data_IF_282345037596
#
_entry.id   IF_282345037596
#
_cell.length_a   1.000
_cell.length_b   1.000
_cell.length_c   1.000
_cell.angle_alpha   90.00
_cell.angle_beta   90.00
_cell.angle_gamma   90.00
#
_symmetry.space_group_name_H-M   'P 1'
#
loop_
_entity.id
_entity.type
_entity.pdbx_description
1 polymer ?
#
# COMPACT_ATOMS: atom_id res chain seq x y z
N UNK A 1 24.45 84.56 1.09
CA UNK A 1 22.81 84.23 1.94
C UNK A 1 22.33 83.22 1.18
N UNK A 2 21.57 82.13 2.12
CA UNK A 2 20.93 80.55 1.58
C UNK A 2 21.59 80.38 -0.34
N UNK A 3 21.95 78.51 0.24
CA UNK A 3 20.63 77.51 0.36
C UNK A 3 21.93 76.07 0.37
N UNK A 4 20.71 75.41 1.04
CA UNK A 4 22.00 73.84 1.64
C UNK A 4 20.94 73.12 0.84
N UNK A 5 21.71 72.20 0.55
CA UNK A 5 21.39 70.56 0.51
C UNK A 5 22.06 69.97 -1.08
N UNK A 6 22.95 68.73 -0.35
CA UNK A 6 23.08 67.58 -1.29
C UNK A 6 24.23 66.62 -0.77
N UNK A 7 23.58 66.22 0.23
CA UNK A 7 24.10 64.57 0.86
C UNK A 7 25.48 63.81 0.57
N UNK A 8 26.30 63.48 1.13
CA UNK A 8 27.09 62.02 1.38
C UNK A 8 26.64 61.18 2.31
N UNK A 9 25.91 59.94 2.66
CA UNK A 9 26.97 59.28 2.45
C UNK A 9 27.99 58.92 3.45
N UNK A 10 26.91 58.58 4.51
CA UNK A 10 27.30 57.69 5.86
C UNK A 10 26.95 56.22 5.82
N UNK A 11 27.50 55.20 5.29
CA UNK A 11 27.44 53.65 5.25
C UNK A 11 27.00 53.79 6.92
N UNK A 12 25.55 53.29 7.15
CA UNK A 12 25.39 52.06 8.10
C UNK A 12 25.16 50.32 7.84
N UNK A 13 25.99 50.01 7.87
CA UNK A 13 25.66 48.46 7.42
C UNK A 13 24.67 48.10 8.41
N UNK A 14 23.84 47.83 7.67
CA UNK A 14 22.36 46.89 8.39
C UNK A 14 23.03 45.49 8.26
N UNK A 15 23.89 44.81 9.28
CA UNK A 15 23.77 43.37 9.33
C UNK A 15 22.84 42.97 9.20
N UNK A 16 21.91 42.61 8.65
CA UNK A 16 20.63 41.79 8.95
C UNK A 16 21.28 40.35 8.43
N UNK A 17 21.51 39.72 9.71
CA UNK A 17 21.55 38.51 9.88
C UNK A 17 20.20 37.71 9.41
N UNK A 18 20.18 37.20 8.05
CA UNK A 18 19.38 36.77 7.99
C UNK A 18 19.39 35.39 8.40
N UNK A 19 19.08 34.91 9.61
CA UNK A 19 19.15 33.60 10.32
C UNK A 19 18.02 32.89 9.61
N UNK A 20 18.14 32.79 8.19
CA UNK A 20 17.62 31.51 7.52
C UNK A 20 18.10 30.27 8.27
N UNK A 21 17.05 29.84 9.43
CA UNK A 21 16.76 28.41 9.92
C UNK A 21 16.15 27.85 8.75
N UNK A 22 17.41 27.14 8.42
CA UNK A 22 17.07 26.16 7.42
C UNK A 22 16.35 25.41 8.46
N UNK A 23 14.94 25.42 8.42
CA UNK A 23 13.88 24.68 8.83
C UNK A 23 14.43 23.10 8.46
N UNK A 24 15.27 21.93 9.43
CA UNK A 24 15.49 21.15 9.18
C UNK A 24 14.38 20.39 8.67
N UNK A 25 13.97 19.84 7.36
CA UNK A 25 12.95 18.93 6.91
C UNK A 25 12.69 18.10 7.86
N UNK A 26 11.71 18.71 8.78
CA UNK A 26 11.45 17.39 10.30
C UNK A 26 10.56 15.97 9.15
N UNK A 27 11.30 14.94 10.00
CA UNK A 27 10.68 13.55 9.17
C UNK A 27 10.24 12.62 10.25
N UNK A 28 9.57 13.17 10.21
CA UNK A 28 8.63 12.15 11.17
C UNK A 28 7.55 10.91 10.37
N UNK A 29 7.65 9.82 10.60
CA UNK A 29 7.55 8.16 10.39
C UNK A 29 6.30 7.77 11.18
N UNK A 30 5.10 7.25 10.18
CA UNK A 30 4.16 6.20 11.28
C UNK A 30 4.73 4.70 11.30
N UNK A 31 5.04 4.42 12.34
CA UNK A 31 5.96 2.78 12.42
C UNK A 31 4.41 2.09 13.00
N UNK A 32 3.96 0.96 12.11
CA UNK A 32 3.19 0.15 11.97
C UNK A 32 3.33 -0.61 12.98
N UNK A 33 4.38 -1.71 12.47
CA UNK A 33 4.88 -2.92 13.24
C UNK A 33 6.32 -3.48 13.20
N UNK A 34 6.98 -4.13 13.90
CA UNK A 34 7.88 -4.63 13.56
C UNK A 34 8.14 -6.20 13.73
N UNK A 35 8.45 -6.69 13.12
CA UNK A 35 8.60 -8.17 13.06
C UNK A 35 10.07 -9.06 13.07
N UNK A 36 10.50 -10.17 13.47
CA UNK A 36 11.48 -11.06 13.16
C UNK A 36 11.13 -11.70 11.81
N UNK A 37 9.79 -12.02 11.36
CA UNK A 37 9.77 -12.62 10.30
C UNK A 37 9.09 -11.69 8.98
N UNK A 38 9.37 -11.58 7.74
CA UNK A 38 8.41 -10.71 6.61
C UNK A 38 7.27 -11.25 6.83
N UNK A 39 6.61 -10.56 7.04
CA UNK A 39 4.65 -10.29 7.21
C UNK A 39 4.45 -9.57 5.97
N UNK A 40 3.51 -10.05 4.85
CA UNK A 40 3.23 -10.01 3.73
C UNK A 40 2.55 -8.58 3.99
N UNK A 41 2.57 -7.73 2.91
CA UNK A 41 1.84 -6.21 2.48
C UNK A 41 0.33 -6.31 2.59
N UNK A 42 -0.01 -7.52 2.39
CA UNK A 42 -1.56 -7.65 2.47
C UNK A 42 -2.15 -7.78 3.45
N UNK A 43 -1.51 -8.19 4.88
CA UNK A 43 -1.48 -8.18 6.32
C UNK A 43 -2.12 -6.91 7.03
N UNK A 44 -1.62 -6.11 5.93
CA UNK A 44 -2.12 -4.16 6.49
C UNK A 44 -3.22 -3.72 5.69
N UNK A 45 -3.11 -4.17 4.27
CA UNK A 45 -4.15 -3.68 3.33
C UNK A 45 -5.55 -4.29 3.46
N UNK A 46 -6.05 -5.07 4.31
CA UNK A 46 -6.83 -6.03 4.67
C UNK A 46 -7.60 -5.02 5.99
N UNK A 47 -6.81 -4.42 6.93
CA UNK A 47 -6.88 -3.55 8.09
C UNK A 47 -7.20 -2.09 7.53
N UNK A 48 -7.61 -2.09 6.07
CA UNK A 48 -7.37 -0.67 5.00
C UNK A 48 -6.28 0.16 5.47
N UNK A 49 -5.31 -0.57 5.55
CA UNK A 49 -3.83 0.28 5.61
C UNK A 49 -3.49 0.12 4.51
N UNK A 50 -3.21 1.08 3.56
CA UNK A 50 -2.56 1.16 2.33
C UNK A 50 -1.11 2.03 2.19
N UNK A 51 -0.27 1.71 1.53
CA UNK A 51 0.77 2.73 1.25
C UNK A 51 1.80 2.45 2.49
N UNK A 52 1.78 0.77 3.12
CA UNK A 52 3.16 0.55 3.82
C UNK A 52 4.31 0.58 3.15
N UNK A 53 4.96 0.51 3.98
CA UNK A 53 6.77 0.37 3.95
C UNK A 53 7.35 -0.40 4.34
N UNK A 54 8.17 -1.64 3.88
CA UNK A 54 8.97 -2.10 5.11
C UNK A 54 10.41 -1.85 4.31
N UNK A 55 11.61 -1.86 5.62
CA UNK A 55 13.13 -2.09 5.43
C UNK A 55 13.29 -3.03 6.25
N UNK A 56 14.14 -3.90 6.14
CA UNK A 56 14.85 -4.86 7.07
C UNK A 56 16.28 -4.26 7.73
N UNK A 57 16.38 -3.76 9.03
CA UNK A 57 17.25 -3.08 9.83
C UNK A 57 18.16 -4.23 9.95
N UNK A 58 19.23 -3.68 10.32
CA UNK A 58 20.62 -4.51 10.81
C UNK A 58 20.55 -5.38 11.23
N UNK A 59 19.54 -5.88 12.58
CA UNK A 59 19.41 -6.97 13.00
C UNK A 59 18.25 -8.01 12.72
N UNK A 60 17.92 -7.75 11.39
CA UNK A 60 16.82 -8.50 10.69
C UNK A 60 15.58 -8.46 11.44
N UNK A 61 15.10 -7.58 11.57
CA UNK A 61 13.96 -7.17 12.52
C UNK A 61 13.43 -6.45 10.44
N UNK A 62 12.23 -6.85 10.51
CA UNK A 62 11.50 -6.01 9.18
C UNK A 62 10.48 -5.46 9.53
N UNK A 63 10.43 -3.59 9.77
CA UNK A 63 10.19 -2.60 10.13
C UNK A 63 8.94 -2.11 9.09
N UNK A 64 7.53 -1.83 9.31
CA UNK A 64 6.77 -1.56 8.47
C UNK A 64 6.14 0.20 9.03
N UNK A 65 5.79 1.30 8.06
CA UNK A 65 6.02 2.25 8.44
C UNK A 65 4.79 2.54 7.27
N UNK A 66 3.28 3.42 7.29
CA UNK A 66 2.59 4.03 6.50
C UNK A 66 3.01 5.50 6.15
N UNK A 67 2.99 5.57 4.79
CA UNK A 67 3.80 6.61 4.03
C UNK A 67 5.19 6.52 4.13
N UNK A 68 5.89 7.78 3.34
CA UNK A 68 7.64 7.96 3.07
C UNK A 68 7.41 8.43 4.68
N UNK A 69 7.02 9.85 4.51
CA UNK A 69 7.42 10.50 5.76
C UNK A 69 5.99 11.64 6.07
N UNK A 70 6.20 12.06 7.13
CA UNK A 70 5.09 13.48 7.67
C UNK A 70 6.21 14.17 8.06
N UNK A 71 5.99 15.71 7.63
CA UNK A 71 6.42 17.17 8.01
C UNK A 71 5.84 17.52 9.19
N UNK A 72 5.30 17.11 9.69
CA UNK A 72 4.15 17.66 11.09
C UNK A 72 3.61 16.31 12.11
N UNK A 73 4.28 16.63 13.20
CA UNK A 73 4.09 15.94 14.62
C UNK A 73 2.47 15.60 14.54
N UNK A 74 1.62 16.63 14.46
CA UNK A 74 0.31 16.46 14.76
C UNK A 74 -0.21 15.70 14.15
N UNK A 75 -0.06 16.43 12.68
CA UNK A 75 -0.65 15.65 11.50
C UNK A 75 0.19 13.65 11.96
N UNK A 76 1.23 13.20 12.22
CA UNK A 76 1.72 12.42 12.66
C UNK A 76 0.66 11.74 13.63
N UNK A 77 0.92 12.16 14.54
CA UNK A 77 -0.13 11.85 16.08
C UNK A 77 -1.43 11.79 15.39
N UNK A 78 -2.30 12.11 14.47
CA UNK A 78 -3.71 11.75 14.23
C UNK A 78 -3.80 10.66 13.30
N UNK A 79 -2.57 10.63 12.51
CA UNK A 79 -2.57 9.65 11.29
C UNK A 79 -2.36 7.95 12.63
N UNK A 80 -1.24 7.76 13.28
CA UNK A 80 -1.14 6.96 14.46
C UNK A 80 -2.40 6.63 15.13
N UNK A 81 -3.36 7.36 15.87
CA UNK A 81 -4.52 7.26 16.33
C UNK A 81 -5.56 6.53 15.30
N UNK A 82 -5.53 7.04 13.88
CA UNK A 82 -6.65 6.19 13.12
C UNK A 82 -5.94 4.56 12.96
N UNK A 83 -4.68 4.22 12.74
CA UNK A 83 -4.18 3.08 12.19
C UNK A 83 -4.29 2.31 13.61
N UNK A 84 -4.18 2.41 14.41
CA UNK A 84 -4.29 2.10 16.34
C UNK A 84 -5.70 1.70 16.08
N UNK A 85 -7.09 2.79 15.92
CA UNK A 85 -8.21 1.77 15.62
C UNK A 85 -8.83 0.99 14.28
N UNK A 86 -7.81 0.80 13.55
CA UNK A 86 -7.71 0.26 12.82
C UNK A 86 -7.08 -1.41 13.24
N UNK A 87 -6.95 -1.85 14.32
CA UNK A 87 -6.04 -2.89 14.83
C UNK A 87 -4.45 -2.95 15.35
N UNK A 88 -3.80 -1.43 14.45
CA UNK A 88 -2.21 -1.74 14.28
C UNK A 88 -2.03 -1.03 16.13
N UNK A 89 -1.98 -1.64 17.15
CA UNK A 89 -2.57 -1.35 18.58
C UNK A 89 -0.80 -0.52 19.26
N UNK A 90 0.15 -1.08 18.55
CA UNK A 90 1.25 -0.55 18.96
C UNK A 90 2.15 -0.09 18.04
N UNK A 91 1.53 0.78 17.23
CA UNK A 91 1.51 2.12 16.73
C UNK A 91 1.86 3.17 16.80
N UNK A 92 2.98 3.92 16.29
CA UNK A 92 3.91 4.67 17.25
C UNK A 92 4.44 6.31 15.88
N UNK A 93 4.30 7.09 16.26
CA UNK A 93 5.49 8.10 15.76
C UNK A 93 6.74 7.78 16.33
N UNK A 94 7.36 8.06 15.07
CA UNK A 94 9.15 8.09 15.26
C UNK A 94 9.75 9.30 14.40
N UNK A 95 10.58 9.88 15.32
CA UNK A 95 11.18 10.71 15.27
C UNK A 95 12.10 10.96 14.18
N UNK A 96 12.06 10.82 13.32
CA UNK A 96 13.94 10.11 12.71
C UNK A 96 15.08 11.27 12.55
N UNK A 97 14.86 12.27 12.82
CA UNK A 97 16.15 13.03 13.10
C UNK A 97 16.09 12.89 14.74
N UNK A 98 15.53 12.78 15.69
CA UNK A 98 16.14 12.51 17.15
C UNK A 98 16.65 11.54 17.25
N UNK A 99 15.72 10.50 16.28
CA UNK A 99 16.37 8.67 16.48
C UNK A 99 17.97 8.98 16.47
N UNK A 100 18.36 9.83 15.05
CA UNK A 100 19.72 9.89 14.35
C UNK A 100 20.92 10.64 15.65
N UNK A 101 19.71 11.45 16.19
CA UNK A 101 20.53 12.04 17.29
C UNK A 101 20.98 10.95 18.48
N UNK A 102 19.95 10.40 19.03
CA UNK A 102 20.12 9.70 20.19
C UNK A 102 21.22 8.40 19.76
N UNK A 103 21.17 7.95 18.23
CA UNK A 103 21.49 6.67 17.75
C UNK A 103 23.08 6.70 17.88
N UNK A 104 23.76 8.01 17.87
CA UNK A 104 24.93 8.08 17.35
C UNK A 104 25.73 7.50 15.79
N UNK A 105 26.85 7.92 15.78
CA UNK A 105 27.42 7.27 14.27
C UNK A 105 28.20 6.32 14.25
N UNK A 106 27.77 5.59 13.62
CA UNK A 106 27.07 4.88 12.72
C UNK A 106 25.76 4.37 13.47
N UNK A 107 24.77 4.79 12.63
CA UNK A 107 23.00 5.04 13.33
C UNK A 107 22.63 3.60 12.98
N UNK A 108 22.23 1.99 13.44
CA UNK A 108 22.06 0.91 12.75
C UNK A 108 20.69 1.12 12.28
N UNK A 109 19.90 2.01 12.46
CA UNK A 109 19.05 2.07 12.27
C UNK A 109 18.59 2.71 10.62
N UNK A 110 19.95 3.91 9.96
CA UNK A 110 19.60 4.61 8.90
C UNK A 110 20.55 4.16 8.19
N UNK A 111 21.30 2.99 7.93
CA UNK A 111 22.16 2.75 6.77
C UNK A 111 21.95 1.77 5.36
N UNK A 112 22.00 1.86 4.85
CA UNK A 112 21.37 1.47 3.57
C UNK A 112 20.47 -0.08 3.48
N UNK A 113 19.31 0.07 3.81
CA UNK A 113 18.30 -0.97 3.69
C UNK A 113 17.81 -0.80 2.60
N UNK A 114 17.59 -2.42 1.78
CA UNK A 114 16.21 -2.48 0.74
C UNK A 114 15.10 -2.24 1.23
N UNK A 115 14.26 -1.17 0.62
CA UNK A 115 12.93 -0.47 1.12
C UNK A 115 12.10 -1.47 -0.14
N UNK A 116 11.45 -2.37 0.90
CA UNK A 116 10.09 -2.79 0.02
C UNK A 116 8.80 -2.01 0.35
N UNK A 117 8.68 -1.74 -0.94
CA UNK A 117 7.01 -0.78 -1.02
C UNK A 117 6.49 -1.74 -0.47
N UNK A 118 5.08 -1.66 -0.43
CA UNK A 118 3.82 -1.91 -0.45
C UNK A 118 3.49 -1.35 -2.01
N UNK A 119 4.26 -0.48 -2.70
CA UNK A 119 4.50 -0.46 -3.86
C UNK A 119 4.92 -1.89 -4.67
N UNK A 120 5.55 -2.53 -4.16
CA UNK A 120 5.65 -4.05 -4.54
C UNK A 120 4.57 -5.09 -4.55
N UNK A 121 3.26 -4.76 -3.55
CA UNK A 121 2.01 -5.26 -3.76
C UNK A 121 1.05 -4.27 -4.55
N UNK A 122 1.51 -2.97 -5.15
CA UNK A 122 1.15 -1.85 -5.48
C UNK A 122 1.46 -1.81 -7.10
N UNK A 123 3.13 -2.40 -6.85
CA UNK A 123 3.57 -3.22 -8.42
C UNK A 123 3.15 -3.92 -8.70
N UNK A 124 2.43 -4.84 -8.06
CA UNK A 124 1.48 -5.85 -8.71
C UNK A 124 0.25 -4.65 -9.44
N UNK A 125 0.02 -4.44 -10.39
CA UNK A 125 -0.45 -3.91 -10.93
C UNK A 125 -1.91 -4.88 -11.24
N UNK A 126 -2.46 -5.29 -10.45
CA UNK A 126 -3.03 -6.25 -9.94
C UNK A 126 -4.22 -5.42 -8.81
N UNK A 127 -5.29 -5.24 -8.86
CA UNK A 127 -6.45 -4.84 -8.04
C UNK A 127 -6.92 -6.60 -6.91
N UNK A 128 -7.34 -6.67 -5.86
CA UNK A 128 -7.78 -7.82 -5.13
C UNK A 128 -9.07 -7.54 -4.63
N UNK A 129 -10.02 -8.06 -4.97
CA UNK A 129 -11.22 -8.26 -4.40
C UNK A 129 -11.54 -9.30 -3.65
N UNK A 130 -11.53 -8.61 -2.27
CA UNK A 130 -12.20 -9.89 -1.21
C UNK A 130 -13.66 -10.44 -1.22
N UNK A 131 -13.52 -11.71 -0.49
CA UNK A 131 -15.17 -12.87 -0.46
C UNK A 131 -15.07 -12.70 1.13
N UNK A 132 -16.46 -12.56 1.55
CA UNK A 132 -16.74 -13.34 2.71
C UNK A 132 -16.62 -15.33 2.55
N UNK A 133 -16.47 -15.85 3.59
CA UNK A 133 -16.82 -17.09 3.65
C UNK A 133 -17.94 -18.41 2.66
N UNK A 134 -17.86 -18.21 1.60
CA UNK A 134 -18.88 -19.28 1.28
C UNK A 134 -19.68 -18.50 -0.42
N UNK A 135 -19.10 -17.08 -0.32
CA UNK A 135 -20.07 -16.54 -1.03
C UNK A 135 -18.99 -15.98 -2.26
N UNK A 136 -19.74 -15.68 -3.43
CA UNK A 136 -19.51 -15.23 -4.46
C UNK A 136 -19.57 -13.45 -5.43
N UNK A 137 -20.17 -12.98 -3.83
CA UNK A 137 -21.49 -12.13 -3.94
C UNK A 137 -20.16 -10.47 -4.28
N UNK A 138 -19.79 -9.59 -5.11
CA UNK A 138 -19.28 -8.53 -5.00
C UNK A 138 -19.56 -7.68 -3.72
N UNK A 139 -18.72 -7.43 -3.22
CA UNK A 139 -19.02 -6.19 -2.19
C UNK A 139 -18.84 -4.89 -2.36
N UNK A 140 -19.42 -3.77 -2.13
CA UNK A 140 -19.74 -2.28 -2.57
C UNK A 140 -18.49 -2.15 -3.01
N UNK A 141 -17.06 -2.22 -2.03
CA UNK A 141 -15.58 -1.78 -2.00
C UNK A 141 -15.28 -2.85 -3.03
N UNK A 142 -15.35 -4.03 -3.32
CA UNK A 142 -14.93 -4.42 -4.59
C UNK A 142 -15.74 -3.87 -5.80
N UNK A 143 -17.14 -3.49 -5.78
CA UNK A 143 -17.45 -2.84 -6.91
C UNK A 143 -16.56 -1.37 -7.18
N UNK A 144 -16.29 -0.51 -6.03
CA UNK A 144 -15.58 0.36 -6.44
C UNK A 144 -14.03 0.42 -7.12
N UNK A 145 -13.39 -0.72 -6.22
CA UNK A 145 -12.13 -1.17 -7.54
C UNK A 145 -12.39 -1.52 -8.73
N UNK A 146 -13.04 -2.27 -9.06
CA UNK A 146 -13.44 -2.12 -10.47
C UNK A 146 -13.96 -1.65 -11.18
N UNK A 147 -14.95 -0.82 -10.55
CA UNK A 147 -14.61 1.04 -11.83
C UNK A 147 -13.86 1.82 -11.72
N UNK A 148 -12.71 1.66 -10.82
CA UNK A 148 -11.20 2.09 -11.29
C UNK A 148 -10.52 1.49 -12.10
N UNK A 149 -10.67 0.15 -12.52
CA UNK A 149 -10.48 -0.65 -13.75
C UNK A 149 -11.28 -0.99 -14.87
N UNK A 150 -12.71 -0.63 -14.90
CA UNK A 150 -13.58 0.59 -16.12
C UNK A 150 -12.25 1.85 -16.54
N UNK A 151 -12.69 2.52 -15.63
CA UNK A 151 -12.12 3.75 -16.07
C UNK A 151 -10.73 4.18 -16.72
N UNK A 152 -9.78 2.67 -16.33
CA UNK A 152 -9.04 2.60 -17.33
C UNK A 152 -9.15 2.26 -18.64
N UNK A 153 -10.11 0.86 -18.70
CA UNK A 153 -10.09 0.20 -19.78
C UNK A 153 -10.79 0.77 -20.84
N UNK A 154 -11.54 2.23 -20.52
CA UNK A 154 -12.04 2.90 -21.41
C UNK A 154 -11.34 3.75 -22.13
N UNK A 155 -10.50 4.23 -21.20
CA UNK A 155 -9.41 5.30 -21.80
C UNK A 155 -8.15 4.26 -22.71
N UNK A 156 -7.94 3.25 -22.62
CA UNK A 156 -7.43 2.40 -22.85
C UNK A 156 -7.54 1.42 -23.83
N UNK A 157 -8.30 1.52 -24.87
CA UNK A 157 -8.86 0.08 -25.67
C UNK A 157 -7.57 -0.94 -26.12
N UNK A 158 -6.67 -1.27 -26.05
CA UNK A 158 -5.73 -1.94 -26.15
C UNK A 158 -5.55 -2.45 -25.15
N UNK A 159 -5.35 -2.58 -23.67
CA UNK A 159 -5.84 -3.16 -22.36
C UNK A 159 -6.47 -4.32 -22.22
N UNK A 160 -6.24 -5.45 -22.20
CA UNK A 160 -6.95 -6.70 -21.61
C UNK A 160 -7.15 -6.51 -19.83
N UNK A 161 -7.89 -7.46 -19.67
CA UNK A 161 -8.60 -8.14 -18.22
C UNK A 161 -7.50 -9.54 -17.71
N UNK A 162 -6.84 -9.84 -17.00
CA UNK A 162 -6.95 -11.19 -16.50
C UNK A 162 -7.50 -11.12 -15.14
N UNK A 163 -8.45 -12.25 -15.20
CA UNK A 163 -9.03 -12.49 -13.96
C UNK A 163 -9.03 -13.96 -12.91
N UNK A 164 -8.26 -13.71 -12.13
CA UNK A 164 -7.73 -15.34 -11.39
C UNK A 164 -8.65 -15.27 -10.21
N UNK A 165 -9.32 -16.31 -9.77
CA UNK A 165 -10.56 -16.19 -8.61
C UNK A 165 -9.53 -17.68 -7.90
N UNK A 166 -9.62 -17.15 -6.65
CA UNK A 166 -9.12 -18.00 -5.48
C UNK A 166 -10.12 -18.31 -4.49
N UNK A 167 -9.58 -19.43 -3.51
CA UNK A 167 -10.24 -19.98 -2.38
C UNK A 167 -9.22 -19.94 -1.12
N UNK A 168 -9.76 -19.83 -0.07
CA UNK A 168 -9.35 -20.82 1.04
C UNK A 168 -9.55 -22.29 0.99
N UNK A 169 -8.78 -22.74 2.06
CA UNK A 169 -8.79 -24.21 1.84
C UNK A 169 -9.63 -25.02 2.61
N UNK A 170 -10.82 -24.27 2.89
CA UNK A 170 -12.11 -24.97 3.43
C UNK A 170 -12.95 -25.80 2.41
N UNK A 171 -13.43 -26.79 2.48
CA UNK A 171 -13.81 -27.49 1.68
C UNK A 171 -13.23 -28.49 0.44
N UNK A 172 -13.75 -29.17 -0.41
CA UNK A 172 -13.01 -30.12 -1.16
C UNK A 172 -12.60 -29.12 -2.10
N UNK A 173 -11.63 -29.86 -2.85
CA UNK A 173 -10.82 -29.31 -4.44
C UNK A 173 -11.50 -28.79 -5.16
N UNK A 174 -12.78 -29.71 -5.61
CA UNK A 174 -13.72 -29.85 -6.54
C UNK A 174 -14.47 -28.59 -6.54
N UNK A 175 -14.90 -28.78 -5.30
CA UNK A 175 -16.34 -27.71 -4.29
C UNK A 175 -14.86 -25.90 -4.76
N UNK A 176 -13.88 -25.70 -4.43
CA UNK A 176 -12.86 -24.89 -4.31
C UNK A 176 -12.72 -24.26 -5.58
N UNK A 177 -12.55 -25.29 -6.74
CA UNK A 177 -12.52 -24.54 -8.17
C UNK A 177 -13.67 -24.39 -8.54
N UNK A 178 -15.42 -24.80 -8.50
CA UNK A 178 -16.49 -24.21 -8.37
C UNK A 178 -16.73 -22.70 -7.91
N UNK A 179 -16.32 -22.69 -7.01
CA UNK A 179 -16.33 -21.54 -6.13
C UNK A 179 -15.64 -20.33 -6.36
N UNK A 180 -14.03 -20.54 -6.63
CA UNK A 180 -13.19 -19.52 -7.45
C UNK A 180 -13.37 -18.97 -8.45
N UNK A 181 -14.13 -19.66 -9.74
CA UNK A 181 -14.84 -20.03 -10.98
C UNK A 181 -16.42 -18.75 -10.72
N UNK A 182 -17.23 -18.92 -9.93
CA UNK A 182 -18.39 -18.13 -9.38
C UNK A 182 -17.76 -16.78 -9.74
N UNK A 183 -16.96 -16.51 -8.46
CA UNK A 183 -15.71 -15.26 -7.94
C UNK A 183 -15.49 -14.78 -8.79
N UNK A 184 -14.62 -15.36 -9.70
CA UNK A 184 -13.88 -14.78 -11.04
C UNK A 184 -14.95 -14.48 -11.67
N UNK A 185 -16.25 -15.40 -12.12
CA UNK A 185 -17.21 -14.55 -13.29
C UNK A 185 -18.04 -13.67 -12.44
N UNK A 186 -18.18 -13.56 -11.25
CA UNK A 186 -19.29 -12.56 -11.25
C UNK A 186 -18.26 -10.46 -10.90
N UNK A 187 -16.92 -10.78 -11.14
CA UNK A 187 -16.06 -9.49 -11.18
C UNK A 187 -15.82 -9.46 -12.62
N UNK A 188 -15.68 -10.54 -13.84
CA UNK A 188 -15.79 -9.93 -15.09
C UNK A 188 -17.48 -9.80 -15.46
N UNK A 189 -18.64 -10.25 -15.37
CA UNK A 189 -19.65 -10.15 -15.80
C UNK A 189 -20.40 -8.55 -15.09
N UNK A 190 -19.54 -8.14 -13.91
CA UNK A 190 -19.57 -6.72 -13.57
C UNK A 190 -18.76 -5.91 -14.67
N UNK A 191 -17.96 -5.81 -15.23
CA UNK A 191 -16.63 -5.34 -16.28
C UNK A 191 -17.50 -5.59 -17.54
N UNK A 192 -18.27 -6.79 -18.07
CA UNK A 192 -19.02 -6.93 -18.92
C UNK A 192 -20.59 -5.60 -19.30
N UNK A 193 -21.15 -5.55 -18.13
CA UNK A 193 -22.07 -4.74 -17.68
C UNK A 193 -21.83 -3.39 -17.80
N UNK A 194 -21.02 -2.91 -17.33
CA UNK A 194 -20.51 -1.73 -17.93
C UNK A 194 -19.77 -1.07 -18.96
N UNK A 195 -19.99 -2.74 -20.02
CA UNK A 195 -19.52 -2.37 -21.64
C UNK A 195 -18.33 -2.62 -21.40
N UNK A 196 -17.49 -3.14 -20.95
CA UNK A 196 -16.22 -4.01 -21.70
C UNK A 196 -16.36 -4.81 -22.36
N UNK A 197 -16.03 -5.19 -23.68
CA UNK A 197 -15.87 -6.65 -23.86
C UNK A 197 -15.47 -7.18 -23.61
N UNK A 198 -16.21 -8.98 -23.96
CA UNK A 198 -15.81 -10.13 -23.39
C UNK A 198 -15.19 -10.29 -23.59
N UNK A 199 -14.30 -10.22 -24.86
CA UNK A 199 -13.36 -10.78 -25.80
C UNK A 199 -12.02 -10.13 -25.19
N UNK A 200 -12.10 -8.71 -24.60
CA UNK A 200 -10.96 -7.95 -23.81
C UNK A 200 -10.74 -8.51 -22.02
N UNK A 201 -11.73 -9.54 -21.67
CA UNK A 201 -11.62 -10.08 -20.23
C UNK A 201 -11.31 -11.83 -20.06
N UNK A 202 -9.89 -12.36 -19.94
CA UNK A 202 -9.91 -13.73 -19.74
C UNK A 202 -9.78 -14.11 -17.86
N UNK A 203 -10.38 -15.27 -17.76
CA UNK A 203 -10.49 -16.13 -16.52
C UNK A 203 -9.60 -17.24 -16.18
N UNK A 204 -9.14 -16.99 -15.10
CA UNK A 204 -8.22 -18.00 -14.39
C UNK A 204 -8.89 -18.61 -13.31
N UNK A 205 -8.74 -19.58 -12.93
CA UNK A 205 -9.34 -20.55 -11.97
C UNK A 205 -8.16 -21.67 -10.92
N UNK A 206 -8.18 -21.23 -10.00
CA UNK A 206 -6.92 -21.41 -9.04
C UNK A 206 -7.49 -22.37 -7.86
N UNK A 207 -9.21 -22.17 -7.39
CA UNK A 207 -9.56 -22.95 -6.04
C UNK A 207 -8.63 -22.47 -5.02
N UNK A 208 -7.98 -23.50 -3.83
CA UNK A 208 -7.33 -23.44 -2.87
C UNK A 208 -5.45 -23.71 -3.54
N UNK A 209 -5.66 -24.23 -4.54
CA UNK A 209 -3.84 -24.43 -4.90
C UNK A 209 -2.75 -23.47 -4.64
N UNK A 210 -3.33 -21.97 -4.95
CA UNK A 210 -2.87 -20.65 -5.10
C UNK A 210 -2.91 -20.55 -3.95
N UNK A 211 -2.41 -20.28 -2.54
CA UNK A 211 -2.85 -19.76 -1.60
C UNK A 211 -1.79 -18.85 -1.33
N UNK A 212 -2.39 -16.69 -1.01
CA UNK A 212 -1.27 -15.93 -1.11
C UNK A 212 -0.57 -16.17 0.66
N UNK A 213 -1.22 -16.85 1.38
CA UNK A 213 -0.73 -16.75 2.55
C UNK A 213 -1.03 -18.41 3.14
N UNK A 214 -0.34 -18.80 3.95
CA UNK A 214 -1.06 -20.09 4.83
C UNK A 214 -2.12 -19.97 5.20
N UNK A 215 -3.18 -20.95 5.73
CA UNK A 215 -4.17 -21.23 5.42
C UNK A 215 -4.11 -21.45 7.18
N UNK A 216 -2.85 -21.84 7.53
CA UNK A 216 -2.69 -22.48 8.97
C UNK A 216 -1.33 -21.88 9.71
N UNK A 217 -1.25 -21.59 10.70
CA UNK A 217 -0.29 -21.10 11.77
C UNK A 217 -0.17 -21.79 12.55
N UNK A 218 1.56 -22.42 12.73
CA UNK A 218 1.71 -23.48 13.63
C UNK A 218 0.62 -24.80 13.35
N UNK A 219 0.54 -25.42 12.49
CA UNK A 219 -0.80 -26.15 12.66
C UNK A 219 -1.71 -25.62 12.62
N UNK A 220 -2.52 -24.76 13.81
CA UNK A 220 -3.56 -24.58 13.69
C UNK A 220 -4.37 -23.41 12.84
N UNK A 221 -5.63 -24.02 12.78
CA UNK A 221 -6.24 -22.98 11.34
C UNK A 221 -6.21 -21.45 11.91
N UNK A 222 -5.77 -20.44 10.48
CA UNK A 222 -5.70 -18.89 10.69
C UNK A 222 -7.08 -18.71 9.91
N UNK A 223 -7.68 -17.88 10.62
CA UNK A 223 -8.99 -17.21 10.19
C UNK A 223 -8.37 -16.22 9.07
N UNK A 224 -7.49 -15.25 9.84
CA UNK A 224 -6.53 -13.97 8.72
C UNK A 224 -6.67 -14.52 7.66
N UNK A 225 -5.36 -15.69 7.70
CA UNK A 225 -4.64 -16.53 6.39
C UNK A 225 -6.00 -16.83 5.38
N UNK A 226 -7.04 -17.57 6.41
CA UNK A 226 -8.18 -17.94 5.27
C UNK A 226 -8.58 -16.67 3.97
N UNK A 227 -8.90 -15.23 5.10
CA UNK A 227 -9.42 -14.16 4.53
C UNK A 227 -9.10 -13.77 3.46
N UNK A 228 -7.48 -13.76 3.49
CA UNK A 228 -6.43 -13.36 2.36
C UNK A 228 -6.64 -14.33 1.05
N UNK A 229 -7.10 -15.62 1.37
CA UNK A 229 -7.28 -16.44 0.31
C UNK A 229 -8.34 -16.69 -0.52
N UNK A 230 -10.00 -15.78 0.31
CA UNK A 230 -10.72 -15.85 -0.62
C UNK A 230 -10.73 -14.40 -1.59
N UNK A 231 -10.07 -14.70 -2.21
CA UNK A 231 -9.47 -13.58 -3.00
C UNK A 231 -10.24 -13.64 -4.69
N UNK A 232 -10.08 -12.64 -5.31
CA UNK A 232 -10.14 -12.46 -7.14
C UNK A 232 -8.86 -11.57 -7.37
N UNK A 233 -7.97 -11.70 -8.00
CA UNK A 233 -6.68 -10.84 -8.73
C UNK A 233 -7.37 -10.45 -10.14
N UNK A 234 -7.40 -8.86 -9.99
CA UNK A 234 -7.45 -8.32 -11.55
C UNK A 234 -6.32 -7.61 -12.31
N UNK A 235 -5.87 -8.42 -13.26
CA UNK A 235 -4.71 -7.79 -13.70
C UNK A 235 -5.17 -7.04 -15.23
N UNK A 236 -4.42 -5.95 -15.35
CA UNK A 236 -4.31 -5.44 -16.71
C UNK A 236 -3.02 -5.63 -17.86
N UNK A 237 -3.07 -5.95 -19.08
CA UNK A 237 -2.23 -6.29 -19.74
C UNK A 237 -2.43 -5.86 -21.03
N UNK A 238 -1.19 -5.77 -21.69
CA UNK A 238 -1.19 -4.59 -23.34
C UNK A 238 -1.39 -6.47 -24.18
N UNK A 239 -1.45 -5.79 -25.95
CA UNK A 239 -1.38 -6.89 -26.62
C UNK A 239 -0.29 -7.40 -26.54
N UNK A 240 0.76 -7.42 -25.85
CA UNK A 240 2.42 -8.41 -25.93
C UNK A 240 2.22 -9.48 -24.56
N UNK A 241 0.78 -9.33 -23.81
CA UNK A 241 0.84 -9.93 -22.70
C UNK A 241 1.89 -9.42 -21.10
N UNK A 242 2.14 -8.41 -21.40
CA UNK A 242 3.04 -7.59 -20.07
C UNK A 242 1.93 -7.18 -19.06
N UNK A 243 2.10 -7.42 -18.49
CA UNK A 243 1.06 -6.18 -17.17
C UNK A 243 1.49 -4.78 -17.08
N UNK A 244 0.12 -4.19 -17.35
CA UNK A 244 0.59 -2.51 -17.59
C UNK A 244 0.62 -1.97 -16.26
N UNK A 245 1.75 -0.84 -15.70
CA UNK A 245 1.60 0.18 -14.81
C UNK A 245 0.50 1.23 -14.95
N UNK A 246 -0.17 1.41 -13.80
CA UNK A 246 -1.30 2.61 -13.82
C UNK A 246 -0.44 3.72 -12.87
#
# INVERSE_FOLDING_TARGET
MSAKNFKNQFLTFLFFAVLSTCMQAQDYRVQLAAFVQKVPFTHFALAGVMNVYMYQDQNNIYRYYLDKRYFNLVQAKKICMEVKARGFVNAQVVDMLKQKENCGFPCPYITKTRTFSSQAMEELHMRTLFFDFDKSSLSRESKIELNKIYKVLVKNKNLHVMIQGHTDSKGSAAYNVKLSKRRARAARNYLIAKGIPSRRISVKVFGESAPLVHNKEEAKDSPLGRRYNRRVVVALYNEWGEIVRL
#
